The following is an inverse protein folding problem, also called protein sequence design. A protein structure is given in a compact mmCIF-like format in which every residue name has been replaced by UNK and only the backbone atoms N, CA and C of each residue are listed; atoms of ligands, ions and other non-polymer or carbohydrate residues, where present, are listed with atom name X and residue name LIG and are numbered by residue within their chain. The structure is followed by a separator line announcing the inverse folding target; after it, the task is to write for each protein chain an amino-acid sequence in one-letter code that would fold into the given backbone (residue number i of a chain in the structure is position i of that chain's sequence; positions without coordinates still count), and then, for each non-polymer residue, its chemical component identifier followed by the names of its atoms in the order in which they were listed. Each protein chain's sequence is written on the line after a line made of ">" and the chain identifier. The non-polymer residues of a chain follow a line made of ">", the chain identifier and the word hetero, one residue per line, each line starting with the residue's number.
data_IF_987104558851
#
_entry.id   IF_987104558851
#
_cell.length_a   1.000
_cell.length_b   1.000
_cell.length_c   1.000
_cell.angle_alpha   90.00
_cell.angle_beta   90.00
_cell.angle_gamma   90.00
#
_symmetry.space_group_name_H-M   'P 1'
#
loop_
_entity.id
_entity.type
_entity.pdbx_description
1 polymer ?
#
# COMPACT_ATOMS: atom_id res chain seq x y z
N UNK A 1 -12.85 -2.29 -14.11
CA UNK A 1 -11.08 -2.44 -14.47
C UNK A 1 -10.13 -2.63 -13.52
N UNK A 2 -9.53 -3.71 -12.66
CA UNK A 2 -9.34 -4.13 -11.91
C UNK A 2 -7.90 -3.69 -11.18
N UNK A 3 -6.94 -3.38 -12.18
CA UNK A 3 -5.35 -3.57 -12.15
C UNK A 3 -5.86 -1.74 -13.31
N UNK A 4 -4.33 -1.43 -12.81
CA UNK A 4 -3.72 -0.12 -13.43
C UNK A 4 -2.04 -0.65 -13.34
N UNK A 5 -1.19 -0.49 -14.56
CA UNK A 5 0.16 -0.74 -14.38
C UNK A 5 1.23 0.78 -14.50
N UNK A 6 1.85 0.94 -13.28
CA UNK A 6 2.16 2.28 -13.78
C UNK A 6 3.80 2.34 -14.14
N UNK A 7 3.97 1.00 -14.27
CA UNK A 7 5.70 0.77 -14.68
C UNK A 7 6.06 0.48 -13.52
N UNK A 8 6.58 1.24 -12.41
CA UNK A 8 7.39 0.83 -10.98
C UNK A 8 6.42 0.11 -10.35
N UNK A 9 5.02 0.13 -10.28
CA UNK A 9 4.03 -0.15 -9.30
C UNK A 9 2.94 -0.75 -10.00
N UNK A 10 2.22 -1.77 -9.60
CA UNK A 10 0.93 -1.99 -9.99
C UNK A 10 -0.06 -2.09 -8.53
N UNK A 11 -1.55 -1.33 -9.51
CA UNK A 11 -2.57 -0.69 -8.31
C UNK A 11 -3.58 -1.96 -8.91
N UNK A 12 -3.61 -2.40 -8.20
CA UNK A 12 -4.81 -3.79 -8.10
C UNK A 12 -6.35 -2.92 -7.24
N UNK A 13 -7.22 -2.90 -7.68
CA UNK A 13 -8.49 -1.87 -6.94
C UNK A 13 -9.40 -2.74 -6.51
N UNK A 14 -9.67 -2.95 -5.23
CA UNK A 14 -10.85 -3.84 -4.32
C UNK A 14 -11.52 -2.96 -3.98
N UNK A 15 -13.06 -3.16 -3.49
CA UNK A 15 -14.16 -2.26 -3.10
C UNK A 15 -13.59 -1.31 -2.33
N UNK A 16 -12.85 -1.84 -1.15
CA UNK A 16 -12.56 -1.13 -0.08
C UNK A 16 -11.31 -0.61 0.24
N UNK A 17 -10.53 -1.02 -0.60
CA UNK A 17 -8.67 -1.22 -0.50
C UNK A 17 -7.63 -1.17 -1.98
N UNK A 18 -7.02 -0.24 -2.22
CA UNK A 18 -5.82 -0.51 -3.21
C UNK A 18 -4.89 -1.87 -2.85
N UNK A 19 -4.64 -2.45 -3.26
CA UNK A 19 -3.39 -2.93 -3.21
C UNK A 19 -2.04 -2.30 -4.10
N UNK A 20 -1.33 -2.39 -3.76
CA UNK A 20 0.14 -1.70 -4.28
C UNK A 20 1.22 -2.94 -3.76
N UNK A 21 1.69 -3.24 -5.26
CA UNK A 21 3.15 -4.29 -5.57
C UNK A 21 4.06 -3.05 -6.14
N UNK A 22 5.01 -2.81 -5.72
CA UNK A 22 6.12 -1.99 -5.96
C UNK A 22 7.43 -3.33 -6.52
N UNK A 23 7.76 -3.05 -7.75
CA UNK A 23 8.23 -3.85 -8.23
C UNK A 23 10.04 -3.55 -8.30
N UNK A 24 11.26 -4.44 -8.63
CA UNK A 24 12.40 -4.44 -8.33
C UNK A 24 12.96 -3.56 -8.75
N UNK A 25 13.88 -2.84 -7.87
CA UNK A 25 14.96 -1.67 -8.45
C UNK A 25 13.91 -0.60 -8.60
N UNK A 26 12.86 -0.26 -8.18
CA UNK A 26 12.03 1.00 -7.65
C UNK A 26 12.10 1.90 -6.53
N UNK A 27 11.77 3.47 -7.35
CA UNK A 27 11.62 3.86 -6.09
C UNK A 27 10.48 4.47 -6.09
N UNK A 28 9.79 4.78 -4.76
CA UNK A 28 8.45 5.43 -4.80
C UNK A 28 8.88 6.24 -3.80
N UNK A 29 8.68 7.99 -4.19
CA UNK A 29 8.87 9.61 -4.15
C UNK A 29 7.05 10.05 -3.76
N UNK A 30 7.83 11.14 -3.90
CA UNK A 30 6.17 12.07 -3.57
C UNK A 30 5.22 11.89 -5.36
N UNK A 31 6.00 12.03 -5.95
CA UNK A 31 5.30 11.93 -7.44
C UNK A 31 4.51 10.41 -7.62
N UNK A 32 5.18 9.21 -7.21
CA UNK A 32 5.04 8.22 -7.36
C UNK A 32 3.43 8.02 -6.08
N UNK A 33 3.45 8.68 -4.69
CA UNK A 33 2.42 9.15 -4.36
C UNK A 33 1.38 9.87 -4.52
N UNK A 34 1.81 10.94 -5.49
CA UNK A 34 0.64 11.97 -6.15
C UNK A 34 -0.19 11.16 -7.35
N UNK A 35 0.29 10.46 -8.06
CA UNK A 35 -0.47 9.66 -9.24
C UNK A 35 -1.03 8.20 -8.49
N UNK A 36 -0.64 7.67 -7.19
CA UNK A 36 -1.37 6.82 -6.53
C UNK A 36 -2.56 7.55 -6.04
N UNK A 37 -2.36 8.72 -5.56
CA UNK A 37 -3.67 9.56 -5.31
C UNK A 37 -4.73 9.96 -6.39
N UNK A 38 -3.90 10.32 -7.26
CA UNK A 38 -4.95 10.81 -8.26
C UNK A 38 -5.76 10.03 -8.71
N UNK A 39 -5.36 8.64 -8.89
CA UNK A 39 -5.73 7.58 -9.65
C UNK A 39 -6.75 7.01 -8.67
N UNK A 40 -6.58 7.28 -7.55
CA UNK A 40 -7.40 6.79 -5.96
C UNK A 40 -8.72 7.68 -5.96
N UNK A 41 -8.53 9.01 -6.08
CA UNK A 41 -9.81 9.73 -6.28
C UNK A 41 -10.78 9.90 -7.08
N UNK A 42 -10.21 9.20 -8.64
CA UNK A 42 -10.73 8.89 -10.03
C UNK A 42 -11.70 7.94 -9.79
N UNK A 43 -11.46 6.72 -8.88
CA UNK A 43 -11.64 5.57 -8.74
C UNK A 43 -13.01 5.46 -7.16
N UNK A 44 -12.36 6.39 -6.23
CA UNK A 44 -13.07 5.96 -5.08
C UNK A 44 -13.78 7.48 -4.49
N UNK A 45 -13.36 8.70 -5.62
CA UNK A 45 -13.49 9.81 -4.86
C UNK A 45 -13.12 10.10 -3.24
N UNK A 46 -13.83 10.88 -2.19
CA UNK A 46 -13.77 10.76 -1.06
C UNK A 46 -13.71 9.88 -0.02
N UNK A 47 -14.17 8.33 -0.44
CA UNK A 47 -13.74 7.42 0.37
C UNK A 47 -12.68 7.15 0.84
N UNK A 48 -12.43 6.38 2.25
CA UNK A 48 -11.38 6.52 2.91
C UNK A 48 -11.24 4.70 2.53
N UNK A 49 -10.06 4.21 2.29
CA UNK A 49 -9.95 3.46 2.07
C UNK A 49 -8.70 2.20 2.33
N UNK A 50 -8.60 1.47 2.41
CA UNK A 50 -7.21 0.44 2.78
C UNK A 50 -5.87 0.68 1.78
N UNK A 51 -4.71 0.62 2.12
CA UNK A 51 -3.91 0.15 1.12
C UNK A 51 -2.88 -0.68 1.57
N UNK A 52 -2.89 -1.87 1.20
CA UNK A 52 -1.94 -2.93 0.97
C UNK A 52 -0.71 -3.00 0.28
N UNK A 53 0.33 -2.58 0.81
CA UNK A 53 1.33 -2.71 -0.12
C UNK A 53 2.14 -3.84 0.48
N UNK A 54 2.75 -4.56 -1.04
CA UNK A 54 3.15 -6.06 -0.81
C UNK A 54 4.31 -5.74 -2.02
N UNK A 55 5.37 -6.60 -1.98
CA UNK A 55 6.46 -7.02 -2.93
C UNK A 55 6.48 -7.70 -3.47
N UNK A 56 7.43 -8.33 -4.95
CA UNK A 56 8.02 -9.72 -5.15
C UNK A 56 9.08 -10.16 -3.60
N UNK A 57 8.99 -11.20 -4.05
CA UNK A 57 9.63 -12.02 -2.98
C UNK A 57 11.40 -11.72 -3.10
N UNK A 58 11.79 -11.19 -2.32
CA UNK A 58 13.20 -10.40 -2.14
C UNK A 58 13.47 -9.48 -3.13
N UNK A 59 12.20 -8.68 -3.19
CA UNK A 59 12.92 -7.85 -3.93
C UNK A 59 12.96 -6.69 -3.77
N UNK A 60 14.20 -5.99 -3.79
CA UNK A 60 14.51 -4.43 -3.43
C UNK A 60 14.08 -3.57 -3.99
N UNK A 61 13.25 -2.74 -3.43
CA UNK A 61 12.84 -1.17 -3.28
C UNK A 61 13.45 0.04 -2.65
N UNK A 62 12.99 1.32 -3.11
CA UNK A 62 13.48 2.03 -2.06
C UNK A 62 12.38 3.11 -2.08
N UNK A 63 11.88 3.85 -0.63
CA UNK A 63 11.14 4.65 -0.50
C UNK A 63 11.70 5.85 0.11
N UNK A 64 11.04 7.17 -0.56
CA UNK A 64 11.28 8.67 -0.15
C UNK A 64 10.03 8.61 1.56
N UNK A 65 10.68 8.76 2.21
CA UNK A 65 9.72 9.27 3.62
C UNK A 65 9.41 10.45 3.69
N UNK A 66 9.72 11.60 2.80
CA UNK A 66 9.65 12.48 2.80
C UNK A 66 8.09 13.45 2.34
N UNK A 67 7.36 11.76 1.60
CA UNK A 67 6.27 11.81 0.79
C UNK A 67 5.28 11.53 2.36
N UNK A 68 5.85 10.71 2.95
CA UNK A 68 4.80 10.96 4.31
C UNK A 68 4.95 12.13 5.10
N UNK A 69 5.48 13.24 5.26
CA UNK A 69 5.62 14.54 6.22
C UNK A 69 4.91 15.48 5.09
N UNK A 70 5.32 15.37 3.23
CA UNK A 70 4.58 16.49 3.04
C UNK A 70 3.08 16.11 2.79
N UNK A 71 2.83 14.71 2.58
CA UNK A 71 0.74 14.73 2.32
C UNK A 71 0.51 13.89 3.36
N UNK A 72 0.93 14.14 4.62
CA UNK A 72 0.36 13.73 5.83
C UNK A 72 -1.27 13.62 5.91
N UNK A 73 -1.43 14.62 6.08
CA UNK A 73 -2.37 15.57 6.04
C UNK A 73 -3.63 14.20 4.80
N UNK A 74 -3.14 14.70 3.81
CA UNK A 74 -4.01 13.84 3.19
C UNK A 74 -4.56 12.65 2.81
N UNK A 75 -3.09 12.14 3.50
CA UNK A 75 -3.30 10.62 3.62
C UNK A 75 -4.14 10.11 4.76
N UNK A 76 -3.95 10.62 5.91
CA UNK A 76 -4.97 10.77 7.07
C UNK A 76 -6.48 10.84 6.96
N UNK A 77 -7.13 11.97 5.53
CA UNK A 77 -7.93 12.30 5.34
C UNK A 77 -8.75 10.95 4.47
N UNK A 78 -7.56 10.32 3.66
CA UNK A 78 -8.38 9.61 2.65
C UNK A 78 -7.95 8.22 3.05
N UNK A 79 -6.70 7.35 3.89
CA UNK A 79 -6.46 6.33 4.43
C UNK A 79 -7.72 5.51 5.71
N UNK A 80 -7.77 5.08 6.02
CA UNK A 80 -8.74 4.15 6.83
C UNK A 80 -7.51 3.06 7.55
N UNK A 81 -6.60 2.57 6.33
CA UNK A 81 -5.43 1.98 7.33
C UNK A 81 -4.62 1.59 6.49
N UNK A 82 -3.23 0.94 6.87
CA UNK A 82 -2.09 0.49 5.71
C UNK A 82 -1.35 -0.73 6.33
N UNK A 83 -1.35 -1.55 5.40
CA UNK A 83 -0.77 -3.09 5.49
C UNK A 83 0.36 -3.20 5.06
N UNK A 84 1.48 -3.28 5.34
CA UNK A 84 2.98 -3.87 4.36
C UNK A 84 2.85 -5.59 4.97
N UNK A 85 2.99 -5.88 3.33
CA UNK A 85 3.55 -7.69 3.67
C UNK A 85 4.36 -7.71 3.29
N UNK A 86 5.88 -8.33 3.91
CA UNK A 86 6.64 -8.34 3.42
C UNK A 86 7.44 -9.39 4.11
N UNK A 87 8.58 -10.31 4.16
CA UNK A 87 9.50 -10.36 4.88
C UNK A 87 11.14 -9.94 4.62
N UNK A 88 10.86 -9.08 4.33
CA UNK A 88 12.36 -8.40 3.44
C UNK A 88 12.55 -7.15 4.84
N UNK A 89 13.94 -6.97 5.58
CA UNK A 89 14.55 -6.15 6.81
C UNK A 89 14.03 -5.04 6.43
N UNK A 90 14.86 -4.18 5.42
CA UNK A 90 14.71 -2.80 5.15
C UNK A 90 13.37 -2.16 4.80
N UNK A 91 11.96 -3.53 4.46
CA UNK A 91 10.81 -3.17 4.46
C UNK A 91 9.93 -2.60 5.59
N UNK A 92 10.53 -2.99 7.06
CA UNK A 92 10.39 -2.50 8.42
C UNK A 92 10.83 -1.80 8.50
N UNK A 93 11.75 -1.19 8.33
CA UNK A 93 12.17 0.24 8.42
C UNK A 93 11.58 0.89 8.05
N UNK A 94 11.30 1.17 6.54
CA UNK A 94 10.20 1.57 5.97
C UNK A 94 8.58 2.25 6.32
N UNK A 95 8.32 0.97 7.23
CA UNK A 95 7.06 0.67 7.72
C UNK A 95 7.10 1.60 8.94
N UNK A 96 8.64 1.70 9.76
CA UNK A 96 8.63 2.17 10.70
C UNK A 96 8.27 3.59 10.30
N UNK A 97 8.71 4.31 9.39
CA UNK A 97 8.77 5.67 9.12
C UNK A 97 7.07 5.85 9.18
N UNK A 98 6.56 4.96 8.35
CA UNK A 98 4.97 5.47 8.15
C UNK A 98 4.34 5.35 9.84
N UNK A 99 4.56 4.56 10.41
CA UNK A 99 3.85 4.32 11.99
C UNK A 99 4.14 5.73 12.43
N UNK A 100 5.32 6.50 12.60
CA UNK A 100 6.14 7.12 13.04
C UNK A 100 5.74 8.98 12.77
N UNK A 101 5.75 8.54 11.16
CA UNK A 101 4.95 10.05 10.83
C UNK A 101 3.97 10.18 10.58
N UNK A 102 2.50 9.24 10.60
CA UNK A 102 1.39 9.78 10.58
C UNK A 102 0.58 8.88 11.37
N UNK A 103 -0.36 9.55 11.65
CA UNK A 103 -1.40 8.65 12.77
C UNK A 103 -2.43 7.63 11.95
N UNK A 104 -2.03 7.11 10.86
CA UNK A 104 -2.90 6.18 9.94
C UNK A 104 -2.44 5.00 10.99
N UNK A 105 -3.58 4.27 11.02
CA UNK A 105 -3.48 2.73 11.41
C UNK A 105 -3.34 1.85 10.68
N UNK A 106 -2.01 1.31 11.07
CA UNK A 106 -0.75 0.72 10.61
C UNK A 106 -0.30 -0.91 10.73
N UNK A 107 -0.11 -1.54 10.17
CA UNK A 107 0.81 -3.36 10.52
C UNK A 107 2.02 -3.47 9.56
N UNK A 108 2.43 -4.62 9.85
CA UNK A 108 3.42 -5.00 9.31
C UNK A 108 3.06 -6.57 9.68
N UNK A 109 3.36 -7.25 8.10
CA UNK A 109 2.95 -8.71 8.73
C UNK A 109 4.13 -9.77 7.50
N UNK A 110 4.67 -10.51 7.69
CA UNK A 110 5.36 -11.43 7.22
C UNK A 110 5.15 -12.60 5.71
N UNK A 111 3.37 -12.49 5.81
CA UNK A 111 3.09 -13.17 4.58
C UNK A 111 1.66 -13.07 4.84
N UNK A 112 0.89 -13.59 3.51
CA UNK A 112 -0.09 -12.95 3.15
C UNK A 112 -1.63 -13.74 4.18
N UNK A 113 -0.96 -14.84 4.83
CA UNK A 113 -1.90 -15.92 5.48
C UNK A 113 -2.33 -15.11 6.62
N UNK A 114 -1.51 -14.51 7.32
CA UNK A 114 -1.21 -13.71 8.48
C UNK A 114 -2.03 -12.69 8.41
N UNK A 115 -2.63 -12.29 7.15
CA UNK A 115 -4.54 -11.48 6.95
C UNK A 115 -5.71 -12.04 7.28
N UNK A 116 -5.65 -13.29 7.17
CA UNK A 116 -6.31 -13.95 7.16
C UNK A 116 -7.58 -14.24 8.78
N UNK A 117 -6.06 -14.02 9.46
CA UNK A 117 -6.79 -13.18 10.54
C UNK A 117 -7.34 -11.79 10.95
N UNK A 118 -7.61 -11.24 10.73
CA UNK A 118 -7.60 -10.14 10.51
C UNK A 118 -8.98 -9.97 10.50
N UNK A 119 -9.90 -8.89 11.25
CA UNK A 119 -11.35 -8.58 11.20
C UNK A 119 -11.60 -8.34 9.89
N UNK A 120 -12.78 -8.22 9.47
CA UNK A 120 -12.80 -8.02 8.25
C UNK A 120 -11.97 -8.13 6.74
N UNK A 121 -10.66 -8.61 6.93
CA UNK A 121 -10.00 -9.00 5.47
C UNK A 121 -10.79 -10.54 4.86
N UNK A 122 -11.52 -10.18 4.19
CA UNK A 122 -11.81 -11.29 3.53
C UNK A 122 -11.22 -11.72 1.98
N UNK A 123 -10.24 -12.85 1.96
CA UNK A 123 -9.83 -12.81 0.37
C UNK A 123 -10.94 -13.80 -0.23
N UNK A 124 -11.43 -12.19 -1.22
CA UNK A 124 -12.70 -13.05 -2.76
C UNK A 124 -11.15 -13.39 -3.72
N UNK A 125 -10.38 -14.31 -3.22
CA UNK A 125 -9.71 -14.74 -4.78
C UNK A 125 -9.16 -16.27 -4.36
N UNK A 126 -9.51 -17.02 -4.04
CA UNK A 126 -9.97 -18.57 -3.82
C UNK A 126 -10.69 -19.26 -4.53
N UNK A 127 -10.52 -19.38 -6.08
CA UNK A 127 -11.33 -20.68 -7.13
C UNK A 127 -10.63 -19.42 -8.98
N UNK A 128 -9.95 -19.57 -9.26
CA UNK A 128 -9.71 -20.08 -10.60
C UNK A 128 -8.86 -20.80 -10.73
N UNK A 129 -8.91 -22.36 -10.82
CA UNK A 129 -8.08 -23.40 -10.75
C UNK A 129 -6.92 -22.87 -12.71
#
# INVERSE_FOLDING_TARGET
>A
MNTINLGNYHLDFKPNYIKIKINEGSHFDSKAFEECYFIKQEIYGNLKIGILVTNDSGATYSIDPMFLVNYRKAMEAHLQWVIVVSNYQPDYRNFEYLKRLTDIPCKFVNNYKSLEELPGFHQEDSLNS
#
